data_IF_940068321588
#
_entry.id   IF_940068321588
#
_cell.length_a   1.000
_cell.length_b   1.000
_cell.length_c   1.000
_cell.angle_alpha   90.00
_cell.angle_beta   90.00
_cell.angle_gamma   90.00
#
_symmetry.space_group_name_H-M   'P 1'
#
loop_
_entity.id
_entity.type
_entity.pdbx_description
1 polymer ?
#
# COMPACT_ATOMS: atom_id res chain seq x y z
N UNK A 1 -10.53 4.89 10.17
CA UNK A 1 -9.20 4.40 9.11
C UNK A 1 -10.16 3.49 8.03
N UNK A 2 -9.93 3.47 6.34
CA UNK A 2 -10.32 2.68 5.58
C UNK A 2 -9.30 2.50 4.43
N UNK A 3 -9.46 2.29 3.81
CA UNK A 3 -8.87 1.90 2.19
C UNK A 3 -10.54 1.96 1.01
N UNK A 4 -9.61 2.50 -0.02
CA UNK A 4 -10.44 2.46 -0.94
C UNK A 4 -9.69 1.92 -2.17
N UNK A 5 -10.33 0.48 -2.68
CA UNK A 5 -9.80 -0.63 -3.49
C UNK A 5 -10.86 0.22 -4.51
N UNK A 6 -10.11 0.39 -5.54
CA UNK A 6 -10.92 0.37 -7.19
C UNK A 6 -9.81 -0.70 -7.95
N UNK A 7 -10.75 -0.78 -9.48
CA UNK A 7 -10.55 -1.36 -10.08
C UNK A 7 -9.64 -0.39 -11.02
N UNK A 8 -8.74 -1.22 -11.88
CA UNK A 8 -8.08 -0.33 -12.82
C UNK A 8 -8.20 -0.22 -14.07
N UNK A 9 -8.04 -1.42 -14.51
CA UNK A 9 -7.91 -2.36 -15.72
C UNK A 9 -8.22 -3.91 -15.41
N UNK A 10 -8.29 -4.68 -16.36
CA UNK A 10 -8.64 -6.13 -16.74
C UNK A 10 -7.82 -6.83 -15.84
N UNK A 11 -6.82 -6.08 -15.38
CA UNK A 11 -5.19 -7.33 -14.80
C UNK A 11 -4.75 -6.18 -13.40
N UNK A 12 -5.61 -5.17 -13.52
CA UNK A 12 -4.63 -4.15 -11.95
C UNK A 12 -5.79 -3.99 -11.15
N UNK A 13 -5.79 -3.73 -9.78
CA UNK A 13 -6.33 -3.38 -8.94
C UNK A 13 -5.62 -2.29 -8.12
N UNK A 14 -6.04 -1.04 -7.72
CA UNK A 14 -5.31 -0.59 -6.93
C UNK A 14 -6.11 -0.31 -5.33
N UNK A 15 -5.31 0.00 -4.80
CA UNK A 15 -5.67 0.15 -3.23
C UNK A 15 -5.12 1.62 -2.44
N UNK A 16 -5.95 2.47 -2.66
CA UNK A 16 -5.65 4.30 -2.32
C UNK A 16 -6.33 4.12 -0.30
N UNK A 17 -4.98 4.51 0.17
CA UNK A 17 -4.38 4.44 1.53
C UNK A 17 -4.52 6.02 2.42
N UNK A 18 -5.55 6.38 3.27
CA UNK A 18 -5.31 7.78 3.39
C UNK A 18 -4.54 7.83 4.91
N UNK A 19 -3.46 8.38 4.85
CA UNK A 19 -2.82 8.36 5.47
C UNK A 19 -2.75 8.80 7.01
N UNK A 20 -2.23 8.32 8.27
CA UNK A 20 -2.75 8.42 9.61
C UNK A 20 -1.38 9.03 9.98
N UNK A 21 -1.74 9.73 11.53
CA UNK A 21 -0.66 10.68 11.82
C UNK A 21 0.13 11.30 11.47
N UNK A 22 0.15 12.20 10.61
CA UNK A 22 0.33 13.08 9.35
C UNK A 22 1.03 14.38 10.63
N UNK A 23 2.17 14.91 10.11
CA UNK A 23 2.49 16.17 10.44
C UNK A 23 2.63 16.90 9.32
N UNK A 24 3.23 18.46 9.58
CA UNK A 24 3.61 18.96 8.22
C UNK A 24 4.95 18.07 7.38
N UNK A 25 5.84 17.51 8.17
CA UNK A 25 7.25 16.93 7.65
C UNK A 25 6.77 15.66 8.22
N UNK A 26 5.72 14.40 8.62
CA UNK A 26 6.25 12.95 9.22
C UNK A 26 5.10 13.06 8.55
N UNK A 27 5.26 11.46 7.71
CA UNK A 27 3.95 10.56 7.07
C UNK A 27 3.55 11.09 5.66
N UNK A 28 2.88 10.29 5.35
CA UNK A 28 2.60 10.25 3.87
C UNK A 28 1.20 10.50 3.90
N UNK A 29 0.58 11.81 3.34
CA UNK A 29 -0.78 12.27 3.15
C UNK A 29 -2.18 11.19 2.80
N UNK A 30 -1.48 10.73 1.64
CA UNK A 30 -2.22 9.59 1.26
C UNK A 30 -0.89 8.85 0.55
N UNK A 31 -1.48 7.40 -0.07
CA UNK A 31 -0.28 6.24 -0.66
C UNK A 31 -1.32 5.62 -1.03
N UNK A 32 -1.45 5.43 -2.80
CA UNK A 32 -1.95 4.27 -3.83
C UNK A 32 -0.57 3.02 -4.27
N UNK A 33 -1.16 2.11 -3.97
CA UNK A 33 -0.94 1.14 -4.06
C UNK A 33 -1.52 -0.02 -5.33
N UNK A 34 -0.72 -0.10 -6.61
CA UNK A 34 -1.23 -0.75 -7.85
C UNK A 34 -0.44 -2.33 -8.08
N UNK A 35 -1.45 -3.44 -8.07
CA UNK A 35 -1.53 -4.95 -7.68
C UNK A 35 -1.57 -5.34 -9.18
N UNK A 36 -1.02 -5.93 -9.67
CA UNK A 36 -0.91 -7.26 -10.74
C UNK A 36 -2.16 -8.05 -10.11
N UNK A 37 -3.38 -8.34 -10.50
CA UNK A 37 -3.91 -9.40 -10.33
C UNK A 37 -4.07 -11.00 -10.22
N UNK A 38 -2.87 -11.55 -10.99
CA UNK A 38 -2.82 -12.92 -11.89
C UNK A 38 -1.70 -13.26 -11.06
N UNK A 39 -0.77 -12.18 -10.69
CA UNK A 39 0.37 -12.72 -9.16
C UNK A 39 -0.37 -12.68 -7.91
N UNK A 40 -1.09 -12.73 -7.96
CA UNK A 40 -1.71 -12.92 -6.01
C UNK A 40 -3.20 -13.14 -6.11
N UNK A 41 -3.34 -14.39 -5.64
CA UNK A 41 -5.07 -14.63 -5.74
C UNK A 41 -5.88 -14.05 -4.83
N UNK A 42 -5.37 -13.27 -3.69
CA UNK A 42 -5.62 -12.20 -2.64
C UNK A 42 -6.08 -10.94 -3.59
N UNK A 43 -5.29 -10.39 -4.28
CA UNK A 43 -5.35 -9.34 -5.39
C UNK A 43 -6.43 -9.68 -6.29
N UNK A 44 -6.81 -10.54 -7.02
CA UNK A 44 -7.56 -10.95 -7.23
C UNK A 44 -8.58 -11.63 -7.27
N UNK A 45 -8.80 -11.87 -6.21
CA UNK A 45 -10.23 -12.44 -5.19
C UNK A 45 -10.45 -10.73 -4.83
N UNK A 46 -10.06 -9.24 -4.57
CA UNK A 46 -10.04 -8.02 -4.01
C UNK A 46 -11.00 -7.50 -5.26
N UNK A 47 -10.28 -7.98 -6.38
CA UNK A 47 -10.55 -7.42 -7.79
C UNK A 47 -12.10 -7.97 -8.09
N UNK A 48 -12.11 -8.78 -7.44
CA UNK A 48 -13.18 -9.66 -8.55
C UNK A 48 -14.72 -9.23 -7.53
N UNK A 49 -14.19 -9.06 -6.01
CA UNK A 49 -15.43 -8.06 -5.05
C UNK A 49 -15.62 -6.91 -5.61
N UNK A 50 -14.56 -6.24 -5.65
CA UNK A 50 -14.72 -4.63 -6.59
C UNK A 50 -15.85 -4.46 -7.47
N UNK A 51 -14.97 -5.37 -8.92
CA UNK A 51 -16.08 -5.06 -9.92
C UNK A 51 -16.92 -5.70 -9.84
N UNK A 52 -17.77 -6.57 -8.85
CA UNK A 52 -18.81 -6.67 -8.22
C UNK A 52 -20.23 -5.65 -7.76
N UNK A 53 -19.15 -4.96 -7.32
CA UNK A 53 -19.76 -3.40 -6.46
C UNK A 53 -19.27 -2.08 -7.35
N UNK A 54 -19.70 -2.01 -8.70
CA UNK A 54 -19.40 -1.54 -9.65
C UNK A 54 -17.60 -0.58 -9.82
N UNK A 55 -16.75 -1.24 -9.70
CA UNK A 55 -15.61 -0.82 -9.67
C UNK A 55 -14.61 -0.53 -8.75
N UNK A 56 -15.51 0.08 -7.54
CA UNK A 56 -14.71 0.25 -6.42
C UNK A 56 -15.40 0.13 -4.78
N UNK A 57 -14.54 -0.53 -4.37
CA UNK A 57 -14.74 -0.89 -2.86
C UNK A 57 -14.22 -0.11 -1.81
N UNK A 58 -15.02 0.73 -1.12
CA UNK A 58 -14.77 1.35 0.09
C UNK A 58 -14.49 0.24 1.52
N UNK A 59 -13.53 0.33 2.21
CA UNK A 59 -13.53 -0.14 3.24
C UNK A 59 -12.95 0.55 4.05
N UNK A 60 -13.78 0.69 5.44
CA UNK A 60 -14.24 1.40 6.60
C UNK A 60 -14.07 0.23 7.46
N UNK A 61 -12.99 0.56 8.74
CA UNK A 61 -13.28 -0.16 10.07
C UNK A 61 -12.84 0.56 10.96
N UNK A 62 -13.30 0.67 12.16
CA UNK A 62 -12.62 1.05 14.22
C UNK A 62 -11.78 0.07 14.49
N UNK A 63 -10.50 0.72 14.66
CA UNK A 63 -9.27 0.36 14.86
C UNK A 63 -9.33 -1.26 15.92
N UNK A 64 -10.72 -1.21 16.71
CA UNK A 64 -10.66 -1.86 18.01
C UNK A 64 -11.02 -3.62 17.23
N UNK A 65 -12.32 -3.03 16.40
CA UNK A 65 -12.54 -4.02 15.64
C UNK A 65 -11.67 -4.67 14.63
N UNK A 66 -10.96 -3.76 13.63
CA UNK A 66 -9.76 -4.16 13.43
C UNK A 66 -9.22 -5.89 13.49
N UNK A 67 -8.30 -4.99 14.76
CA UNK A 67 -7.55 -5.65 15.44
C UNK A 67 -8.55 -7.06 16.09
N UNK A 68 -9.57 -6.99 16.42
CA UNK A 68 -10.29 -8.15 16.89
C UNK A 68 -10.43 -8.98 15.45
N UNK A 69 -11.01 -8.67 14.79
CA UNK A 69 -11.21 -9.83 13.35
C UNK A 69 -9.72 -9.76 13.08
N UNK A 70 -8.51 -9.63 12.80
CA UNK A 70 -7.05 -9.74 12.68
C UNK A 70 -6.81 -11.03 13.59
N UNK A 71 -6.96 -10.69 14.95
CA UNK A 71 -6.67 -11.90 15.84
C UNK A 71 -7.96 -13.18 15.76
N UNK A 72 -8.99 -12.72 15.64
CA UNK A 72 -10.08 -14.56 15.29
C UNK A 72 -9.37 -14.62 14.03
N UNK A 73 -9.46 -14.05 12.70
CA UNK A 73 -8.61 -14.95 11.80
C UNK A 73 -7.56 -15.41 12.05
N UNK A 74 -6.73 -15.03 12.49
CA UNK A 74 -5.32 -15.56 13.04
C UNK A 74 -5.84 -17.33 13.75
N UNK A 75 -6.61 -17.11 15.09
CA UNK A 75 -7.01 -18.12 15.41
C UNK A 75 -7.78 -19.39 14.89
N UNK A 76 -8.39 -19.18 13.87
CA UNK A 76 -9.39 -19.70 13.06
C UNK A 76 -8.30 -20.35 11.77
N UNK A 77 -7.02 -19.49 11.70
CA UNK A 77 -6.23 -20.28 10.66
C UNK A 77 -5.14 -20.99 11.47
N UNK A 78 -5.37 -21.32 13.01
CA UNK A 78 -4.36 -21.96 13.79
C UNK A 78 -3.14 -21.48 13.45
N UNK A 79 -2.68 -19.85 13.30
CA UNK A 79 -1.46 -19.03 13.76
C UNK A 79 -1.34 -18.26 14.89
N UNK A 80 -0.33 -18.08 15.53
CA UNK A 80 -0.05 -17.22 16.21
C UNK A 80 -0.84 -15.74 16.07
N UNK A 81 -1.57 -15.19 17.00
CA UNK A 81 -1.71 -13.95 17.00
C UNK A 81 -1.30 -12.80 16.25
N UNK A 82 -1.75 -12.26 14.90
CA UNK A 82 -1.36 -11.36 14.33
C UNK A 82 -1.88 -10.16 14.88
N UNK A 83 -1.11 -8.89 14.40
CA UNK A 83 -2.10 -8.09 14.15
C UNK A 83 -1.17 -6.47 13.34
N UNK A 84 -2.02 -5.36 12.84
CA UNK A 84 -1.38 -4.80 11.80
C UNK A 84 -0.28 -4.56 11.88
N UNK A 85 0.44 -4.34 13.06
CA UNK A 85 1.65 -3.98 13.33
C UNK A 85 2.84 -5.05 12.62
N UNK A 86 2.51 -6.43 12.82
CA UNK A 86 3.24 -7.80 12.53
C UNK A 86 3.30 -7.48 11.02
N UNK A 87 2.08 -7.56 10.25
CA UNK A 87 2.13 -7.59 9.04
C UNK A 87 2.45 -6.59 8.42
N UNK A 88 2.60 -5.28 8.93
CA UNK A 88 3.74 -4.40 8.46
C UNK A 88 4.98 -4.63 8.31
N UNK A 89 5.70 -5.50 8.86
CA UNK A 89 6.98 -5.61 9.65
C UNK A 89 7.29 -7.04 8.42
N UNK A 90 6.36 -7.88 8.27
CA UNK A 90 6.44 -8.83 7.35
C UNK A 90 6.36 -8.04 5.82
N UNK A 91 5.72 -7.06 5.81
CA UNK A 91 5.50 -6.41 4.25
C UNK A 91 7.04 -5.32 4.01
N UNK A 92 7.40 -5.33 5.03
CA UNK A 92 8.93 -4.64 4.95
C UNK A 92 9.60 -5.34 4.77
N UNK A 93 9.48 -6.27 5.63
CA UNK A 93 10.82 -7.55 5.30
C UNK A 93 10.70 -8.00 3.72
N UNK A 94 9.49 -8.56 3.37
CA UNK A 94 9.43 -9.02 1.84
C UNK A 94 9.60 -7.73 0.97
N UNK A 95 9.49 -6.84 0.75
CA UNK A 95 9.93 -5.40 0.03
C UNK A 95 11.49 -5.22 0.18
N UNK A 96 12.17 -5.32 0.97
CA UNK A 96 13.74 -5.44 1.28
C UNK A 96 13.95 -6.68 0.49
N UNK A 97 13.54 -7.51 0.50
CA UNK A 97 13.76 -8.68 0.11
C UNK A 97 13.60 -8.88 -1.52
N UNK A 98 12.97 -8.47 -1.94
CA UNK A 98 12.54 -8.59 -3.57
C UNK A 98 13.14 -7.43 -4.25
N UNK A 99 12.87 -6.07 -3.86
CA UNK A 99 13.13 -4.69 -4.55
C UNK A 99 14.68 -4.53 -3.97
N UNK A 100 15.52 -5.01 -2.92
CA UNK A 100 16.63 -5.18 -2.45
C UNK A 100 16.62 -3.43 -1.47
N UNK A 101 17.24 -2.33 -2.68
CA UNK A 101 17.81 -1.37 -1.82
C UNK A 101 17.03 0.08 -2.30
N UNK A 102 16.00 -0.44 -3.13
CA UNK A 102 14.57 0.55 -3.27
C UNK A 102 14.28 1.36 -2.00
N UNK A 103 14.60 1.92 -1.34
CA UNK A 103 14.59 2.55 0.10
C UNK A 103 13.11 3.36 -0.25
N UNK A 104 13.43 4.51 -1.25
CA UNK A 104 12.73 5.33 -1.43
C UNK A 104 11.10 4.90 -1.64
N UNK A 105 10.77 3.70 -2.87
CA UNK A 105 9.85 3.01 -3.07
C UNK A 105 9.09 2.40 -1.57
N UNK A 106 9.97 1.65 -0.86
CA UNK A 106 9.69 0.94 0.41
C UNK A 106 9.02 2.13 1.37
N UNK A 107 9.81 3.10 1.45
CA UNK A 107 9.00 3.81 2.19
C UNK A 107 7.90 4.48 1.50
N UNK A 108 7.53 4.83 0.42
CA UNK A 108 6.26 5.23 -0.35
C UNK A 108 5.15 4.39 0.08
N UNK A 109 5.90 2.73 0.47
CA UNK A 109 4.72 1.65 0.48
C UNK A 109 4.18 1.67 2.17
N UNK A 110 5.19 1.87 2.97
CA UNK A 110 5.17 1.68 4.28
C UNK A 110 3.98 3.30 4.27
N UNK A 111 4.35 4.49 4.04
CA UNK A 111 3.79 5.48 4.34
C UNK A 111 5.01 6.34 4.79
N UNK A 112 5.97 5.76 4.51
CA UNK A 112 6.84 7.18 5.74
C UNK A 112 7.42 8.27 4.14
N UNK A 113 7.78 9.41 5.39
CA UNK A 113 8.44 11.02 4.63
C UNK A 113 9.87 10.76 4.60
N UNK A 114 10.32 9.45 4.86
CA UNK A 114 11.79 9.86 4.94
C UNK A 114 12.66 8.11 4.88
N UNK A 115 13.55 7.83 4.43
CA UNK A 115 13.96 6.43 4.89
C UNK A 115 14.99 5.77 5.67
N UNK A 116 14.77 7.31 6.67
CA UNK A 116 15.68 7.06 7.86
C UNK A 116 14.57 6.35 8.87
N UNK A 117 13.80 6.15 8.84
CA UNK A 117 12.75 5.38 9.92
C UNK A 117 12.11 4.14 9.03
N UNK A 118 12.36 3.91 8.01
CA UNK A 118 12.25 2.44 7.54
C UNK A 118 13.09 1.42 7.85
N UNK A 119 14.59 2.07 8.75
CA UNK A 119 15.55 1.02 9.12
C UNK A 119 14.67 0.28 10.47
N UNK A 120 13.94 0.62 11.10
CA UNK A 120 13.28 -0.01 12.37
C UNK A 120 12.18 -1.11 11.75
N UNK A 121 11.85 -1.09 10.71
CA UNK A 121 11.00 -2.05 9.84
C UNK A 121 11.74 -3.33 9.00
N UNK A 122 11.58 -4.10 9.55
CA UNK A 122 11.89 -5.77 9.35
C UNK A 122 13.20 -5.99 8.69
N UNK A 123 13.43 -7.01 8.44
CA UNK A 123 15.05 -7.00 7.71
C UNK A 123 14.70 -8.52 6.47
N UNK A 124 15.50 -7.86 5.51
CA UNK A 124 15.76 -8.43 4.24
C UNK A 124 16.08 -10.38 4.46
N UNK A 125 16.36 -10.58 5.28
CA UNK A 125 16.67 -12.04 5.49
C UNK A 125 15.78 -12.78 5.88
N UNK A 126 14.52 -11.85 5.96
CA UNK A 126 12.90 -12.42 7.00
C UNK A 126 12.36 -12.84 6.07
N UNK A 127 12.77 -11.93 4.92
CA UNK A 127 11.86 -12.65 3.47
C UNK A 127 11.91 -13.61 2.84
N UNK A 128 10.82 -14.10 2.35
CA UNK A 128 10.67 -15.55 1.09
C UNK A 128 10.38 -15.30 -0.48
N UNK A 129 11.29 -15.74 -1.01
CA UNK A 129 11.30 -16.02 -2.34
C UNK A 129 9.33 -16.47 -2.23
N UNK A 130 9.01 -15.13 -3.54
CA UNK A 130 7.59 -15.07 -4.25
C UNK A 130 7.40 -13.82 -4.80
N UNK A 131 6.05 -13.73 -5.18
CA UNK A 131 6.44 -12.17 -5.58
C UNK A 131 4.83 -11.47 -4.57
N UNK A 132 5.14 -10.18 -4.27
CA UNK A 132 4.08 -9.41 -3.61
C UNK A 132 2.77 -9.17 -4.61
N UNK A 133 2.91 -8.72 -6.17
CA UNK A 133 2.00 -8.59 -6.95
C UNK A 133 1.90 -7.33 -7.26
N UNK A 134 3.12 -6.14 -5.99
CA UNK A 134 2.92 -4.84 -6.59
C UNK A 134 3.66 -4.18 -7.17
N UNK A 135 2.96 -3.90 -8.66
CA UNK A 135 3.76 -3.21 -9.67
C UNK A 135 3.81 -1.16 -9.73
N UNK A 136 2.94 -1.01 -8.66
CA UNK A 136 3.21 0.45 -8.77
C UNK A 136 2.94 0.81 -7.15
N UNK A 137 3.73 2.19 -7.28
CA UNK A 137 3.55 3.03 -5.69
C UNK A 137 3.37 4.31 -5.94
N UNK A 138 2.27 5.11 -5.51
CA UNK A 138 2.48 6.72 -5.35
C UNK A 138 1.99 7.15 -3.97
N UNK A 139 3.18 8.11 -3.90
CA UNK A 139 2.70 9.09 -2.59
C UNK A 139 3.05 10.05 -3.10
N UNK A 140 2.11 11.17 -1.87
CA UNK A 140 1.74 12.48 -1.96
C UNK A 140 3.11 13.38 -2.03
N UNK A 141 4.30 12.71 -0.90
CA UNK A 141 5.12 13.72 -0.77
C UNK A 141 6.10 12.50 -1.22
N UNK A 142 7.34 13.67 -1.75
CA UNK A 142 8.50 13.19 -1.92
C UNK A 142 9.25 12.35 -0.66
N UNK A 143 10.23 11.17 -1.26
CA UNK A 143 10.55 10.47 0.03
C UNK A 143 12.10 11.56 0.53
N UNK A 144 12.19 11.46 1.76
CA UNK A 144 13.80 12.59 2.29
C UNK A 144 14.64 11.05 2.04
N UNK A 145 15.69 11.88 1.57
CA UNK A 145 17.13 10.41 1.85
C UNK A 145 18.28 11.51 2.62
N UNK A 146 17.95 11.10 3.84
CA UNK A 146 19.75 11.91 4.93
C UNK A 146 20.09 11.18 4.60
N UNK A 147 20.73 9.89 3.99
CA UNK A 147 22.08 9.44 3.58
C UNK A 147 22.28 9.33 2.34
N UNK A 148 22.74 10.23 1.10
CA UNK A 148 23.64 10.18 -0.19
C UNK A 148 22.11 10.06 -0.96
N UNK A 149 22.43 10.72 -2.20
CA UNK A 149 21.39 10.58 -3.47
C UNK A 149 21.75 9.25 -4.09
N UNK A 150 20.52 8.32 -3.59
CA UNK A 150 20.40 6.79 -4.58
C UNK A 150 19.77 7.69 -6.14
N UNK A 151 20.75 7.06 -7.10
CA UNK A 151 20.35 6.99 -8.36
C UNK A 151 18.89 6.20 -8.22
N UNK A 152 17.92 7.10 -8.81
CA UNK A 152 16.41 6.65 -8.59
C UNK A 152 16.01 5.44 -9.46
N UNK A 153 14.85 4.86 -8.65
CA UNK A 153 13.99 4.27 -9.74
C UNK A 153 13.32 5.93 -10.11
N UNK A 154 13.86 6.37 -10.67
CA UNK A 154 13.93 7.47 -11.81
C UNK A 154 12.57 6.49 -12.81
N UNK A 155 11.34 6.74 -12.84
CA UNK A 155 10.13 6.53 -13.50
C UNK A 155 10.35 5.02 -14.07
N UNK A 156 10.89 3.64 -13.51
CA UNK A 156 10.37 2.76 -14.14
C UNK A 156 9.33 2.88 -14.98
N UNK A 157 9.19 2.36 -16.08
CA UNK A 157 8.18 2.59 -17.29
C UNK A 157 6.66 1.37 -16.87
N UNK A 158 6.22 2.51 -15.80
CA UNK A 158 4.67 1.76 -15.83
C UNK A 158 4.31 3.18 -15.88
N UNK A 159 3.95 3.28 -17.76
CA UNK A 159 2.94 4.13 -18.38
C UNK A 159 1.98 3.99 -17.33
N UNK A 160 1.35 5.12 -16.81
CA UNK A 160 0.29 5.43 -15.97
C UNK A 160 -0.74 4.41 -17.05
N UNK A 161 -1.81 3.57 -16.44
CA UNK A 161 -3.19 3.27 -17.14
C UNK A 161 -3.64 4.51 -17.43
N UNK A 162 -4.46 5.00 -18.20
CA UNK A 162 -4.89 6.10 -18.69
C UNK A 162 -6.15 6.48 -17.45
N UNK A 163 -5.65 7.76 -16.62
CA UNK A 163 -6.35 8.16 -15.40
C UNK A 163 -7.48 8.24 -15.97
N UNK A 164 -8.95 7.30 -16.28
CA UNK A 164 -9.90 7.36 -16.31
C UNK A 164 -10.74 9.02 -15.27
N UNK A 165 -11.32 9.45 -16.37
CA UNK A 165 -12.00 10.83 -16.18
C UNK A 165 -12.76 11.01 -14.82
N UNK A 166 -13.05 9.25 -14.00
CA UNK A 166 -13.34 9.57 -12.57
C UNK A 166 -12.42 9.70 -11.92
N UNK A 167 -11.22 9.27 -11.88
CA UNK A 167 -9.96 9.42 -11.07
C UNK A 167 -9.35 10.73 -11.08
N UNK A 168 -9.37 11.36 -12.32
CA UNK A 168 -8.79 12.92 -12.18
C UNK A 168 -9.60 13.85 -11.25
N UNK A 169 -11.65 13.83 -11.42
CA UNK A 169 -12.38 14.05 -10.48
C UNK A 169 -11.97 13.98 -9.12
N UNK A 170 -11.46 12.66 -8.87
CA UNK A 170 -11.10 12.42 -7.16
C UNK A 170 -10.07 13.79 -6.87
N UNK A 171 -8.79 13.29 -7.96
CA UNK A 171 -7.33 14.20 -7.37
C UNK A 171 -7.71 15.62 -7.28
N UNK A 172 -9.33 16.17 -7.86
CA UNK A 172 -9.13 17.19 -7.96
C UNK A 172 -10.31 17.61 -7.00
N UNK A 173 -10.67 16.92 -6.10
CA UNK A 173 -11.73 17.25 -5.15
C UNK A 173 -11.06 18.04 -3.29
N UNK A 174 -11.53 18.61 -2.85
CA UNK A 174 -10.71 19.38 -1.67
C UNK A 174 -11.36 18.38 -0.61
N UNK A 175 -10.64 18.16 0.58
CA UNK A 175 -10.60 17.41 1.55
C UNK A 175 -12.37 17.16 1.90
N UNK A 176 -12.52 18.87 1.90
CA UNK A 176 -14.23 19.09 2.55
C UNK A 176 -15.15 18.36 1.79
N UNK A 177 -15.11 17.79 0.59
CA UNK A 177 -15.67 17.24 -0.16
C UNK A 177 -16.37 15.59 -0.21
N UNK A 178 -15.76 14.95 1.07
CA UNK A 178 -15.95 13.79 1.56
C UNK A 178 -16.85 13.41 2.51
N UNK A 179 -17.72 14.18 2.89
CA UNK A 179 -18.87 14.22 3.92
C UNK A 179 -20.19 12.92 3.46
#
# INVERSE_FOLDING_TARGET
MGVTVSVVDDRHLSIFISGAKITDTNGQPWRKLTYDIDMSPLAGQLWRIASRKGGILQVRRQPRTFHANMAAASKKAGLPPICAYIARHYLASQLKHLWGDAKEAIAMVLGHASTATQKRYGSRQQGRKGSMALVAVEAARTVRTPDRPHPGLAKADLSPPEVDAEASRWMSMEPSQFD
#
